data_IF_868868837940
#
_entry.id   IF_868868837940
#
_cell.length_a   1.000
_cell.length_b   1.000
_cell.length_c   1.000
_cell.angle_alpha   90.00
_cell.angle_beta   90.00
_cell.angle_gamma   90.00
#
_symmetry.space_group_name_H-M   'P 1'
#
loop_
_entity.id
_entity.type
_entity.pdbx_description
1 polymer ?
#
# COMPACT_ATOMS: atom_id res chain seq x y z
N UNK A 1 -1.02 -9.29 24.08
CA UNK A 1 -0.14 -10.37 25.09
C UNK A 1 -0.45 -9.72 26.51
N UNK A 2 0.71 -8.77 26.42
CA UNK A 2 0.84 -7.95 27.83
C UNK A 2 -0.47 -7.69 28.50
N UNK A 3 -1.10 -7.18 28.36
CA UNK A 3 -2.55 -7.01 28.70
C UNK A 3 -3.48 -8.11 29.34
N UNK A 4 -3.34 -9.32 28.52
CA UNK A 4 -3.65 -10.77 28.54
C UNK A 4 -3.32 -11.39 29.92
N UNK A 5 -1.74 -11.18 29.86
CA UNK A 5 -0.82 -11.89 30.96
C UNK A 5 -1.48 -10.84 32.18
N UNK A 6 -0.92 -9.43 32.20
CA UNK A 6 -1.47 -8.66 33.39
C UNK A 6 -3.33 -9.30 33.85
N UNK A 7 -4.24 -9.61 32.94
CA UNK A 7 -5.39 -9.71 32.98
C UNK A 7 -5.52 -11.69 33.75
N UNK A 8 -4.46 -11.89 34.02
CA UNK A 8 -4.18 -12.96 34.96
C UNK A 8 -4.58 -14.13 34.05
N UNK A 9 -4.55 -14.42 32.58
CA UNK A 9 -4.55 -15.42 31.99
C UNK A 9 -3.13 -16.53 32.49
N UNK A 10 -3.54 -17.98 32.50
CA UNK A 10 -2.42 -18.89 32.49
C UNK A 10 -2.06 -19.77 31.53
N UNK A 11 -2.87 -19.67 30.62
CA UNK A 11 -2.43 -19.94 29.09
C UNK A 11 -2.95 -19.13 27.96
N UNK A 12 -2.26 -19.11 26.79
CA UNK A 12 -2.21 -19.12 25.06
C UNK A 12 -2.41 -19.84 24.50
N UNK A 13 -3.18 -19.76 23.27
CA UNK A 13 -2.95 -20.77 21.84
C UNK A 13 -2.31 -20.27 20.77
N UNK A 14 -1.37 -19.97 20.78
CA UNK A 14 -0.76 -19.45 19.40
C UNK A 14 -1.08 -20.14 18.25
N UNK A 15 -1.94 -19.42 16.90
CA UNK A 15 -1.98 -19.73 15.72
C UNK A 15 -1.82 -19.02 14.69
N UNK A 16 -1.36 -19.62 13.53
CA UNK A 16 -1.57 -18.86 12.45
C UNK A 16 -1.99 -19.55 11.14
N UNK A 17 -2.51 -19.05 10.07
CA UNK A 17 -2.48 -19.63 8.67
C UNK A 17 -1.35 -20.16 7.90
N UNK A 18 -1.54 -20.90 7.12
CA UNK A 18 -0.40 -21.43 6.01
C UNK A 18 -1.15 -20.59 4.98
N UNK A 19 -0.14 -20.11 4.47
CA UNK A 19 -0.10 -18.91 2.94
C UNK A 19 -1.46 -18.78 2.67
N UNK A 20 -2.27 -17.48 3.69
CA UNK A 20 -3.49 -17.24 3.76
C UNK A 20 -3.99 -16.55 3.00
N UNK A 21 -3.66 -15.66 1.95
CA UNK A 21 -4.11 -15.01 0.62
C UNK A 21 -4.11 -15.54 -0.20
N UNK A 22 -3.10 -16.36 -0.26
CA UNK A 22 -3.00 -17.53 -1.70
C UNK A 22 -4.12 -18.80 -1.19
N UNK A 23 -4.75 -19.02 -0.25
CA UNK A 23 -5.86 -19.59 -0.08
C UNK A 23 -7.17 -19.05 0.03
N UNK A 24 -7.29 -18.16 -0.22
CA UNK A 24 -8.80 -17.32 -0.41
C UNK A 24 -9.63 -17.51 -1.52
N UNK A 25 -10.86 -18.42 -1.18
CA UNK A 25 -11.39 -18.67 -2.52
C UNK A 25 -12.33 -18.02 -2.72
N UNK A 26 -12.57 -16.83 -4.22
CA UNK A 26 -13.30 -16.33 -4.64
C UNK A 26 -15.03 -16.06 -4.47
N UNK A 27 -15.02 -17.23 -4.93
CA UNK A 27 -16.06 -17.69 -4.90
C UNK A 27 -16.75 -17.31 -3.17
N UNK A 28 -16.35 -17.98 -2.13
CA UNK A 28 -16.53 -17.75 -0.66
C UNK A 28 -16.49 -16.40 -0.84
N UNK A 29 -15.76 -15.54 -0.27
CA UNK A 29 -15.57 -14.11 -0.59
C UNK A 29 -16.53 -13.32 -0.92
N UNK A 30 -16.57 -12.91 -2.30
CA UNK A 30 -17.83 -12.84 -3.22
C UNK A 30 -19.12 -12.94 -2.52
N UNK A 31 -19.29 -14.41 -1.90
CA UNK A 31 -20.36 -14.80 -1.20
C UNK A 31 -20.57 -13.80 -0.01
N UNK A 32 -19.66 -13.69 0.71
CA UNK A 32 -19.69 -12.99 1.82
C UNK A 32 -19.98 -11.36 2.00
N UNK A 33 -19.35 -10.63 0.67
CA UNK A 33 -19.62 -9.57 0.04
C UNK A 33 -21.04 -9.20 -0.37
N UNK A 34 -21.17 -9.98 -0.66
CA UNK A 34 -22.94 -10.17 -1.16
C UNK A 34 -23.98 -10.05 0.08
N UNK A 35 -23.68 -10.80 1.03
CA UNK A 35 -23.82 -10.48 2.89
C UNK A 35 -24.08 -9.10 2.82
N UNK A 36 -22.88 -8.29 2.98
CA UNK A 36 -23.09 -7.26 2.99
C UNK A 36 -23.72 -6.29 2.14
N UNK A 37 -24.91 -6.28 1.14
CA UNK A 37 -24.92 -5.79 0.13
C UNK A 37 -24.82 -4.61 -0.67
N UNK A 38 -23.37 -5.52 -0.98
CA UNK A 38 -22.23 -5.04 -2.11
C UNK A 38 -23.31 -5.20 -3.46
N UNK A 39 -23.04 -4.62 -4.45
CA UNK A 39 -23.81 -4.21 -5.64
C UNK A 39 -23.37 -5.79 -6.65
N UNK A 40 -24.30 -6.20 -7.15
CA UNK A 40 -23.46 -7.08 -8.80
C UNK A 40 -22.71 -6.83 -9.61
N UNK A 41 -22.65 -5.78 -9.88
CA UNK A 41 -21.93 -5.30 -10.88
C UNK A 41 -20.49 -4.74 -10.09
N UNK A 42 -20.60 -4.61 -9.17
CA UNK A 42 -19.40 -4.36 -8.36
C UNK A 42 -18.53 -5.79 -7.98
N UNK A 43 -19.36 -6.79 -7.92
CA UNK A 43 -18.69 -7.89 -7.39
C UNK A 43 -18.37 -8.67 -8.54
N UNK A 44 -19.06 -8.63 -9.11
CA UNK A 44 -19.00 -8.98 -11.08
C UNK A 44 -16.94 -9.00 -11.09
N UNK A 45 -16.90 -7.29 -11.12
CA UNK A 45 -15.80 -6.92 -11.69
C UNK A 45 -14.89 -6.87 -10.57
N UNK A 46 -15.02 -6.94 -9.80
CA UNK A 46 -13.60 -7.54 -7.96
C UNK A 46 -13.69 -9.06 -8.56
N UNK A 47 -14.54 -10.02 -9.41
CA UNK A 47 -14.35 -11.16 -9.32
C UNK A 47 -13.86 -11.64 -10.93
N UNK A 48 -13.72 -10.72 -11.75
CA UNK A 48 -13.09 -10.82 -12.83
C UNK A 48 -11.43 -10.32 -12.53
N UNK A 49 -11.19 -9.27 -11.66
CA UNK A 49 -9.74 -8.50 -11.02
C UNK A 49 -8.99 -9.93 -10.58
N UNK A 50 -10.24 -10.82 -9.45
CA UNK A 50 -9.43 -11.27 -8.57
C UNK A 50 -8.52 -12.49 -9.08
N UNK A 51 -9.37 -12.76 -10.24
CA UNK A 51 -8.92 -13.78 -11.19
C UNK A 51 -7.67 -13.78 -11.88
N UNK A 52 -7.96 -12.81 -12.48
CA UNK A 52 -6.72 -12.11 -13.38
C UNK A 52 -5.53 -11.69 -12.57
N UNK A 53 -5.65 -11.38 -11.14
CA UNK A 53 -4.56 -11.64 -10.57
C UNK A 53 -3.55 -12.78 -9.94
N UNK A 54 -4.85 -13.53 -10.05
CA UNK A 54 -4.10 -14.62 -9.36
C UNK A 54 -4.31 -15.92 -10.42
N UNK A 55 -3.97 -15.24 -11.66
CA UNK A 55 -3.25 -16.19 -12.68
C UNK A 55 -4.52 -17.11 -13.54
N UNK A 56 -5.57 -16.66 -13.24
CA UNK A 56 -6.70 -17.96 -13.81
C UNK A 56 -6.99 -18.25 -12.51
N UNK A 57 -6.70 -18.74 -11.02
CA UNK A 57 -7.03 -19.39 -9.95
C UNK A 57 -8.22 -18.80 -9.46
N UNK A 58 -8.76 -19.91 -9.04
CA UNK A 58 -10.28 -19.54 -8.39
C UNK A 58 -9.70 -19.02 -6.61
N UNK A 59 -8.72 -19.30 -6.23
CA UNK A 59 -8.88 -19.25 -5.07
C UNK A 59 -6.61 -17.64 -5.59
N UNK A 60 -7.08 -17.14 -4.57
CA UNK A 60 -5.40 -16.03 -4.09
C UNK A 60 -5.55 -14.37 -4.30
N UNK A 61 -5.74 -13.74 -3.30
CA UNK A 61 -5.70 -12.26 -3.72
C UNK A 61 -4.29 -11.37 -3.35
N UNK A 62 -3.55 -10.95 -3.87
CA UNK A 62 -2.50 -9.86 -4.03
C UNK A 62 -2.05 -9.56 -2.55
N UNK A 63 -0.72 -10.06 -2.18
CA UNK A 63 -0.52 -9.53 -1.10
C UNK A 63 0.20 -8.18 -0.78
N UNK A 64 0.32 -7.62 0.03
CA UNK A 64 1.30 -6.35 0.82
C UNK A 64 0.13 -4.74 0.11
N UNK A 65 -1.57 -5.47 -0.51
CA UNK A 65 -2.30 -4.00 -0.64
C UNK A 65 -3.17 -3.86 0.66
N UNK A 66 -3.24 -2.47 0.91
CA UNK A 66 -4.54 -2.32 1.73
C UNK A 66 -6.18 -2.78 1.72
N UNK A 67 -6.64 -2.49 -0.14
CA UNK A 67 -7.24 -3.43 -0.28
C UNK A 67 -7.50 -4.99 0.10
N UNK A 68 -6.60 -5.53 -0.41
CA UNK A 68 -6.18 -6.70 0.24
C UNK A 68 -6.32 -7.53 1.17
N UNK A 69 -5.88 -6.75 2.67
CA UNK A 69 -5.69 -6.74 3.77
C UNK A 69 -6.96 -6.57 4.67
N UNK A 70 -7.69 -5.36 3.36
CA UNK A 70 -9.39 -5.24 3.97
C UNK A 70 -10.13 -6.61 3.79
N UNK A 71 -10.39 -6.60 2.68
CA UNK A 71 -11.27 -8.12 1.81
C UNK A 71 -10.70 -9.38 2.57
N UNK A 72 -9.67 -9.98 3.09
CA UNK A 72 -8.91 -10.89 3.75
C UNK A 72 -9.78 -10.61 5.13
N UNK A 73 -10.00 -9.66 5.88
CA UNK A 73 -10.77 -9.29 7.45
C UNK A 73 -12.29 -9.75 7.33
N UNK A 74 -12.80 -9.10 5.65
CA UNK A 74 -13.84 -9.82 5.79
C UNK A 74 -14.29 -11.17 5.52
N UNK A 75 -12.91 -11.88 5.05
CA UNK A 75 -13.42 -13.37 4.74
C UNK A 75 -12.78 -14.17 6.31
N UNK A 76 -12.37 -13.67 7.24
CA UNK A 76 -12.01 -14.22 8.69
C UNK A 76 -13.29 -13.86 9.59
N UNK A 77 -14.11 -13.14 8.83
CA UNK A 77 -14.95 -12.76 10.19
C UNK A 77 -16.33 -13.26 10.61
N UNK A 78 -16.53 -14.65 9.62
CA UNK A 78 -17.06 -15.65 10.07
C UNK A 78 -16.65 -16.44 11.05
N UNK A 79 -15.09 -16.61 11.10
CA UNK A 79 -14.85 -17.08 12.47
C UNK A 79 -14.49 -16.33 13.70
N UNK A 80 -14.41 -14.89 13.80
CA UNK A 80 -14.33 -14.26 14.23
C UNK A 80 -15.88 -14.01 15.30
N UNK A 81 -17.06 -14.00 14.22
CA UNK A 81 -18.37 -14.07 14.98
C UNK A 81 -18.58 -15.44 15.59
N UNK A 82 -17.81 -16.75 15.36
CA UNK A 82 -18.20 -17.94 16.19
C UNK A 82 -17.91 -17.86 17.44
N UNK A 83 -16.18 -17.21 17.18
CA UNK A 83 -15.09 -16.78 18.63
C UNK A 83 -15.67 -16.18 19.40
N UNK A 84 -16.61 -15.22 19.10
CA UNK A 84 -17.63 -14.16 20.15
C UNK A 84 -18.66 -14.53 20.67
N UNK A 85 -18.92 -15.29 19.53
CA UNK A 85 -20.41 -16.33 19.75
C UNK A 85 -19.72 -17.31 21.09
N UNK A 86 -18.93 -17.85 21.23
CA UNK A 86 -18.44 -19.23 22.36
C UNK A 86 -17.66 -18.09 23.20
N UNK A 87 -17.19 -17.10 23.50
CA UNK A 87 -16.69 -16.02 24.81
C UNK A 87 -15.49 -16.61 24.87
N UNK A 88 -15.03 -16.98 23.64
CA UNK A 88 -13.60 -17.11 23.79
C UNK A 88 -12.81 -15.79 24.11
N UNK A 89 -11.86 -15.89 24.63
CA UNK A 89 -10.93 -14.04 24.85
C UNK A 89 -9.81 -14.60 23.45
N UNK A 90 -10.42 -14.50 22.00
CA UNK A 90 -9.89 -14.36 21.33
C UNK A 90 -9.44 -13.04 20.48
N UNK A 91 -8.16 -12.96 20.02
CA UNK A 91 -7.54 -11.82 19.39
C UNK A 91 -7.08 -12.20 18.05
N UNK A 92 -7.31 -11.80 17.31
CA UNK A 92 -6.52 -11.38 15.66
C UNK A 92 -5.92 -10.51 15.05
N UNK A 93 -4.79 -11.07 14.23
CA UNK A 93 -4.41 -9.49 13.53
C UNK A 93 -4.01 -10.37 11.89
N UNK A 94 -5.11 -10.53 11.18
CA UNK A 94 -4.70 -11.01 9.90
C UNK A 94 -5.24 -12.39 10.06
N UNK A 95 -4.25 -12.99 9.81
CA UNK A 95 -4.13 -14.51 10.38
C UNK A 95 -3.65 -15.02 11.09
N UNK A 96 -2.64 -14.00 11.81
CA UNK A 96 -2.40 -14.41 13.52
C UNK A 96 -3.12 -14.53 14.28
N UNK A 97 -3.83 -15.69 14.81
CA UNK A 97 -4.46 -15.49 15.58
C UNK A 97 -3.87 -15.98 17.30
N UNK A 98 -4.87 -15.55 18.10
CA UNK A 98 -4.38 -15.83 19.71
C UNK A 98 -5.54 -15.83 20.42
N UNK A 99 -5.70 -17.10 21.57
CA UNK A 99 -6.81 -17.19 22.62
C UNK A 99 -6.07 -17.89 24.16
N UNK A 100 -6.72 -16.83 24.72
CA UNK A 100 -5.86 -17.11 26.07
C UNK A 100 -7.42 -17.79 27.12
N UNK A 101 -6.63 -17.97 28.08
CA UNK A 101 -7.71 -19.00 28.98
C UNK A 101 -6.57 -19.75 30.39
N UNK A 102 -7.50 -19.72 31.10
CA UNK A 102 -6.97 -20.27 32.39
C UNK A 102 -7.05 -21.79 32.68
N UNK A 103 -7.44 -22.92 31.86
CA UNK A 103 -7.10 -23.97 31.52
C UNK A 103 -7.05 -24.32 29.75
N UNK A 104 -6.25 -25.19 29.57
CA UNK A 104 -5.27 -25.60 28.60
C UNK A 104 -6.39 -26.40 27.50
N UNK A 105 -7.37 -26.96 28.27
CA UNK A 105 -8.85 -28.03 28.10
C UNK A 105 -9.22 -26.62 27.07
N UNK A 106 -9.40 -25.57 27.66
CA UNK A 106 -10.42 -24.86 26.98
C UNK A 106 -9.40 -24.09 25.68
N UNK A 107 -8.73 -23.62 26.01
CA UNK A 107 -7.89 -23.55 24.57
C UNK A 107 -7.61 -24.73 23.42
N UNK A 108 -7.48 -26.13 23.83
CA UNK A 108 -7.99 -26.87 22.93
C UNK A 108 -9.72 -27.02 22.36
N UNK A 109 -10.31 -27.19 23.07
CA UNK A 109 -11.30 -26.44 22.06
C UNK A 109 -11.81 -25.63 21.48
N UNK A 110 -10.49 -24.50 21.56
CA UNK A 110 -10.93 -22.90 20.89
C UNK A 110 -9.74 -23.50 19.71
N UNK A 111 -9.26 -24.00 19.81
CA UNK A 111 -8.51 -24.71 18.59
C UNK A 111 -8.94 -25.62 18.02
N UNK A 112 -10.04 -26.48 18.32
CA UNK A 112 -10.15 -27.63 17.66
C UNK A 112 -11.79 -26.51 16.84
N UNK A 113 -12.48 -25.72 17.47
CA UNK A 113 -13.20 -24.78 16.49
C UNK A 113 -12.88 -24.06 15.71
N UNK A 114 -11.51 -23.23 15.44
CA UNK A 114 -10.78 -22.58 14.69
C UNK A 114 -10.33 -23.47 13.51
N UNK A 115 -9.66 -24.62 13.85
CA UNK A 115 -9.69 -25.59 12.93
C UNK A 115 -10.98 -25.94 11.74
N UNK A 116 -12.18 -25.99 12.38
CA UNK A 116 -13.13 -26.45 11.94
C UNK A 116 -13.58 -25.07 11.11
N UNK A 117 -13.77 -23.96 11.80
CA UNK A 117 -14.03 -22.86 11.04
C UNK A 117 -13.69 -22.61 9.70
N UNK A 118 -12.28 -22.49 9.67
CA UNK A 118 -11.54 -22.34 8.44
C UNK A 118 -11.23 -23.60 7.80
N UNK A 119 -11.37 -25.08 7.88
CA UNK A 119 -11.76 -25.58 6.93
C UNK A 119 -13.15 -25.23 6.26
N UNK A 120 -13.92 -25.03 6.46
CA UNK A 120 -15.53 -24.12 5.76
C UNK A 120 -15.07 -23.07 4.83
N UNK A 121 -13.96 -22.55 5.42
CA UNK A 121 -13.50 -21.66 4.45
C UNK A 121 -12.30 -21.81 3.64
N UNK A 122 -11.96 -23.19 3.54
CA UNK A 122 -10.83 -23.94 2.50
C UNK A 122 -9.09 -23.36 3.42
N UNK A 123 -9.51 -23.20 4.32
CA UNK A 123 -7.99 -22.33 5.20
C UNK A 123 -7.40 -23.96 5.96
N UNK A 124 -6.27 -23.49 6.24
CA UNK A 124 -5.45 -24.62 7.35
C UNK A 124 -4.86 -23.65 7.94
N UNK A 125 -5.10 -24.17 9.06
CA UNK A 125 -4.24 -23.81 9.91
C UNK A 125 -2.05 -24.34 10.07
N UNK A 126 -1.64 -23.57 10.40
CA UNK A 126 -0.13 -23.52 10.65
C UNK A 126 0.51 -24.77 11.47
N UNK A 127 0.30 -26.23 11.38
CA UNK A 127 0.88 -27.13 12.61
C UNK A 127 1.77 -26.68 13.54
N UNK A 128 3.10 -26.28 12.49
CA UNK A 128 4.65 -25.94 13.06
C UNK A 128 4.71 -24.77 13.98
N UNK A 129 3.93 -23.45 13.67
CA UNK A 129 3.59 -22.54 14.46
C UNK A 129 2.55 -22.18 15.44
N UNK A 130 1.86 -23.57 15.55
CA UNK A 130 0.49 -24.05 16.69
C UNK A 130 1.03 -24.30 17.65
N UNK A 131 1.31 -23.45 18.97
CA UNK A 131 1.39 -24.03 20.68
C UNK A 131 0.29 -23.36 21.01
N UNK A 132 0.68 -24.52 22.79
CA UNK A 132 -0.20 -23.75 23.63
C UNK A 132 1.12 -23.65 24.48
N UNK A 133 0.93 -22.43 25.20
CA UNK A 133 2.42 -21.72 25.70
C UNK A 133 1.60 -21.22 27.28
N UNK A 134 2.27 -21.33 28.28
CA UNK A 134 2.34 -20.98 29.38
C UNK A 134 2.21 -19.33 30.32
N UNK A 135 1.81 -18.76 30.84
CA UNK A 135 1.73 -17.08 31.10
C UNK A 135 3.53 -17.05 30.91
N UNK A 136 4.33 -17.86 31.53
CA UNK A 136 5.67 -17.02 31.72
C UNK A 136 6.13 -17.35 30.28
N UNK A 137 5.68 -18.35 29.07
CA UNK A 137 6.21 -18.31 28.11
C UNK A 137 5.79 -16.92 27.19
N UNK A 138 4.55 -17.05 27.81
CA UNK A 138 4.14 -15.24 26.87
C UNK A 138 4.28 -14.13 26.98
N UNK A 139 5.52 -13.89 28.63
CA UNK A 139 6.04 -13.16 28.42
C UNK A 139 7.58 -12.76 27.88
N UNK A 140 8.01 -14.03 27.77
CA UNK A 140 9.30 -14.68 26.84
C UNK A 140 8.95 -14.19 25.20
N UNK A 141 8.36 -14.76 24.84
CA UNK A 141 7.87 -14.27 23.36
C UNK A 141 7.40 -12.89 23.47
N UNK A 142 6.83 -12.52 24.24
CA UNK A 142 6.38 -10.85 24.17
C UNK A 142 7.96 -10.12 24.25
N UNK A 143 8.93 -10.03 25.11
CA UNK A 143 9.92 -9.84 25.11
C UNK A 143 11.04 -9.66 24.05
N UNK A 144 11.09 -11.73 23.03
CA UNK A 144 11.39 -11.96 22.12
C UNK A 144 11.03 -11.01 20.88
N UNK A 145 9.64 -10.91 20.70
CA UNK A 145 8.87 -10.14 19.88
C UNK A 145 8.41 -8.56 20.35
N UNK A 146 9.81 -7.98 21.21
CA UNK A 146 9.78 -6.96 21.71
C UNK A 146 10.85 -6.77 20.16
N UNK A 147 9.95 -5.82 19.02
CA UNK A 147 10.19 -5.42 17.48
C UNK A 147 10.81 -4.02 19.04
N UNK A 148 12.12 -3.44 18.60
CA UNK A 148 12.39 -1.90 18.93
C UNK A 148 11.33 -0.82 18.58
N UNK A 149 10.60 -0.97 17.57
CA UNK A 149 9.08 -0.33 17.20
C UNK A 149 7.90 -0.70 17.81
N UNK A 150 7.66 -1.16 18.99
CA UNK A 150 6.72 -1.34 19.87
C UNK A 150 6.45 -0.38 20.47
N UNK A 151 7.39 0.10 21.15
CA UNK A 151 7.61 1.66 21.73
C UNK A 151 7.52 2.76 21.03
N UNK A 152 7.96 2.90 20.00
CA UNK A 152 7.70 3.83 19.01
C UNK A 152 6.47 3.89 18.47
N UNK A 153 5.52 2.44 18.41
CA UNK A 153 4.18 2.27 17.59
C UNK A 153 3.40 2.48 19.08
N UNK A 154 3.82 2.63 20.33
CA UNK A 154 3.10 3.47 21.52
C UNK A 154 3.26 4.84 21.90
N UNK A 155 4.51 5.53 21.58
CA UNK A 155 4.21 7.00 21.16
C UNK A 155 3.51 7.95 20.29
N UNK A 156 3.96 6.86 19.19
CA UNK A 156 3.19 7.60 18.43
C UNK A 156 1.65 7.79 18.32
N UNK A 157 0.88 6.78 18.92
CA UNK A 157 -0.36 6.67 18.80
C UNK A 157 -0.85 7.18 20.31
N UNK A 158 -0.27 7.87 21.23
CA UNK A 158 -0.32 8.39 22.29
C UNK A 158 0.39 9.38 22.32
N UNK A 159 0.66 10.24 21.32
CA UNK A 159 1.16 11.38 20.44
C UNK A 159 2.25 12.15 21.09
N UNK A 160 3.28 11.05 21.76
CA UNK A 160 4.27 11.47 22.28
C UNK A 160 5.18 11.43 21.06
N UNK A 161 5.11 12.25 19.80
CA UNK A 161 6.06 12.36 18.71
C UNK A 161 7.34 12.75 18.81
N UNK A 162 8.31 13.48 19.68
CA UNK A 162 9.25 13.75 19.56
C UNK A 162 9.94 12.46 20.09
N UNK A 163 9.94 11.83 20.93
CA UNK A 163 10.50 10.83 21.56
C UNK A 163 10.45 9.38 20.02
N UNK A 164 9.23 9.37 19.69
CA UNK A 164 9.60 8.45 18.38
C UNK A 164 9.78 8.86 17.34
N UNK A 165 10.10 10.90 16.99
CA UNK A 165 10.84 10.59 15.85
C UNK A 165 12.08 10.43 16.15
N UNK A 166 12.73 10.45 17.38
CA UNK A 166 13.88 10.41 17.81
C UNK A 166 14.68 8.61 18.05
N UNK A 167 13.91 7.94 17.95
CA UNK A 167 14.11 6.20 18.24
C UNK A 167 13.88 5.94 16.72
N UNK A 168 13.45 6.44 16.15
CA UNK A 168 13.25 6.22 14.48
C UNK A 168 14.43 6.70 13.58
N UNK A 169 15.08 8.04 13.94
CA UNK A 169 15.88 8.63 13.37
C UNK A 169 16.83 7.65 13.74
N UNK A 170 17.32 7.42 14.56
CA UNK A 170 18.33 6.12 15.14
C UNK A 170 18.29 5.14 14.40
N UNK A 171 17.58 4.38 14.37
CA UNK A 171 17.29 2.93 13.76
C UNK A 171 17.24 3.45 12.09
N UNK A 172 16.48 4.36 11.98
CA UNK A 172 16.69 4.33 10.31
C UNK A 172 18.57 4.68 10.09
N UNK A 173 19.60 5.54 10.54
CA UNK A 173 20.98 5.53 10.44
C UNK A 173 21.23 4.44 10.28
N UNK A 174 21.31 3.48 11.54
CA UNK A 174 21.87 2.72 11.90
C UNK A 174 21.75 1.75 10.38
N UNK A 175 20.37 1.45 9.87
CA UNK A 175 19.80 0.54 8.83
C UNK A 175 20.46 0.91 7.75
N UNK A 176 20.81 2.18 7.09
CA UNK A 176 21.46 2.89 5.78
C UNK A 176 22.78 3.04 6.64
N UNK A 177 23.41 2.57 7.49
CA UNK A 177 24.97 2.39 7.36
C UNK A 177 25.21 1.14 6.86
N UNK A 178 24.80 -0.64 7.49
CA UNK A 178 24.69 -1.59 7.18
C UNK A 178 24.99 -1.75 5.60
N UNK A 179 25.66 -2.98 5.75
CA UNK A 179 25.81 -3.73 4.49
C UNK A 179 24.94 -4.08 3.88
N UNK A 180 24.18 -5.42 4.99
CA UNK A 180 23.24 -6.26 4.83
C UNK A 180 21.76 -4.94 4.70
N UNK A 181 21.26 -4.41 3.74
CA UNK A 181 20.04 -3.54 3.79
C UNK A 181 18.66 -4.39 4.48
N UNK A 182 18.66 -3.64 5.56
CA UNK A 182 17.32 -4.46 6.83
C UNK A 182 16.09 -3.92 5.77
N UNK A 183 15.31 -4.26 5.28
CA UNK A 183 14.28 -3.94 4.26
C UNK A 183 12.81 -3.30 4.99
N UNK A 184 12.91 -4.26 6.43
CA UNK A 184 11.61 -4.38 7.08
C UNK A 184 11.65 -3.14 8.07
N UNK A 185 13.45 -2.52 8.92
CA UNK A 185 12.96 -1.67 9.95
C UNK A 185 13.03 -0.71 9.12
N UNK A 186 13.92 -0.47 7.65
CA UNK A 186 13.84 0.74 6.48
C UNK A 186 12.15 0.73 6.64
N UNK A 187 11.26 0.22 6.05
CA UNK A 187 10.10 0.30 6.14
C UNK A 187 9.34 0.60 7.30
N UNK A 188 9.31 0.28 8.68
CA UNK A 188 9.10 0.90 9.73
C UNK A 188 9.70 2.75 10.04
N UNK A 189 10.66 2.61 9.71
CA UNK A 189 10.93 3.75 9.78
C UNK A 189 10.77 4.75 9.24
N UNK A 190 10.44 4.54 7.55
CA UNK A 190 9.87 5.68 6.75
C UNK A 190 8.46 5.58 7.09
N UNK A 191 7.69 4.87 7.42
CA UNK A 191 6.21 4.75 7.77
C UNK A 191 6.09 5.40 8.97
N UNK A 192 6.91 5.08 10.65
CA UNK A 192 6.26 5.74 11.55
C UNK A 192 6.84 7.43 11.47
N UNK A 193 7.93 7.80 10.44
CA UNK A 193 8.74 9.26 10.43
C UNK A 193 7.09 9.44 9.51
N UNK A 194 6.05 8.84 8.11
CA UNK A 194 5.05 9.64 7.24
C UNK A 194 4.19 10.25 8.71
N UNK A 195 4.05 8.68 9.66
CA UNK A 195 2.82 9.16 10.81
C UNK A 195 3.22 10.24 11.60
N UNK A 196 4.85 10.39 12.21
CA UNK A 196 4.96 11.73 12.98
C UNK A 196 5.02 13.02 12.13
N UNK A 197 4.39 12.76 10.55
CA UNK A 197 5.24 14.32 9.89
C UNK A 197 6.49 14.62 9.69
N UNK A 198 6.88 13.83 10.08
CA UNK A 198 8.37 14.29 10.19
C UNK A 198 9.40 14.32 9.14
N UNK A 199 10.16 15.74 8.20
CA UNK A 199 10.93 15.73 7.41
C UNK A 199 12.43 15.31 8.09
N UNK A 200 12.63 15.04 9.20
CA UNK A 200 14.16 14.14 9.27
C UNK A 200 14.68 13.31 8.81
N UNK A 201 14.40 12.77 7.73
CA UNK A 201 14.83 11.48 6.96
C UNK A 201 14.85 12.29 5.87
N UNK A 202 14.32 13.29 5.08
CA UNK A 202 14.78 13.71 4.26
C UNK A 202 16.11 14.30 3.72
N UNK A 203 17.27 14.62 4.35
CA UNK A 203 18.53 14.84 3.95
C UNK A 203 18.83 13.79 3.13
N UNK A 204 19.10 12.26 4.11
CA UNK A 204 19.75 11.35 4.10
C UNK A 204 19.33 10.22 3.25
N UNK A 205 17.66 10.26 3.08
CA UNK A 205 16.59 9.58 1.79
C UNK A 205 17.45 10.30 0.72
N UNK A 206 17.44 11.75 0.32
CA UNK A 206 17.80 12.19 -0.89
C UNK A 206 19.47 12.12 -1.35
N UNK A 207 20.22 11.54 -0.08
CA UNK A 207 21.68 11.70 -0.33
C UNK A 207 21.89 10.12 -0.84
N UNK A 208 21.10 9.14 -0.14
CA UNK A 208 21.12 7.65 -0.99
C UNK A 208 19.91 7.41 -1.88
N UNK A 209 19.23 8.67 -2.21
CA UNK A 209 18.50 8.31 -3.81
C UNK A 209 18.61 6.67 -4.62
N UNK A 210 19.97 7.31 -5.19
CA UNK A 210 20.22 6.15 -6.06
C UNK A 210 20.28 4.42 -5.49
N UNK A 211 20.66 4.25 -4.38
CA UNK A 211 20.76 3.13 -3.53
C UNK A 211 19.73 2.56 -3.29
N UNK A 212 18.48 3.50 -3.20
CA UNK A 212 17.49 3.10 -2.14
C UNK A 212 16.38 2.94 -3.57
N UNK A 213 16.00 2.63 -4.94
CA UNK A 213 15.57 2.63 -6.16
C UNK A 213 15.02 1.31 -6.01
N UNK A 214 15.09 0.07 -5.42
CA UNK A 214 14.50 -1.03 -5.01
C UNK A 214 13.38 -0.62 -4.04
N UNK A 215 13.44 0.74 -3.20
CA UNK A 215 12.45 0.27 -2.01
C UNK A 215 11.45 2.19 -2.69
N UNK A 216 11.70 2.65 -3.95
CA UNK A 216 11.04 3.62 -4.69
C UNK A 216 10.13 3.77 -3.91
N UNK A 217 9.12 2.75 -3.83
CA UNK A 217 7.45 3.17 -3.54
C UNK A 217 7.26 3.83 -1.74
N UNK A 218 8.45 3.08 -1.19
CA UNK A 218 8.07 3.66 0.47
C UNK A 218 8.73 4.80 0.22
N UNK A 219 10.01 4.68 -0.28
CA UNK A 219 10.65 6.08 -0.50
C UNK A 219 10.15 7.59 -0.51
N UNK A 220 9.28 7.56 -1.86
CA UNK A 220 8.93 8.32 -2.45
C UNK A 220 7.32 8.23 -1.64
N UNK A 221 6.66 7.62 -1.51
CA UNK A 221 5.53 8.16 -0.80
C UNK A 221 5.91 8.70 0.70
N UNK A 222 6.95 8.82 1.76
CA UNK A 222 7.49 9.67 2.27
C UNK A 222 8.10 11.07 2.13
N UNK A 223 8.69 11.16 0.65
CA UNK A 223 9.12 12.52 0.33
C UNK A 223 7.92 13.26 -0.27
N UNK A 224 6.89 12.73 -0.71
CA UNK A 224 5.52 13.44 -0.98
C UNK A 224 5.08 14.14 0.47
N UNK A 225 5.01 13.56 1.04
CA UNK A 225 4.38 14.46 1.97
C UNK A 225 5.23 16.02 2.32
N UNK A 226 6.60 16.27 1.81
CA UNK A 226 7.08 17.07 1.94
C UNK A 226 7.74 17.78 0.59
N UNK A 227 7.21 17.21 -0.26
CA UNK A 227 7.74 17.83 -1.91
C UNK A 227 7.43 19.11 -2.09
N UNK A 228 6.02 19.72 -1.06
CA UNK A 228 5.78 21.20 -1.37
C UNK A 228 6.51 21.98 -0.90
N UNK A 229 7.21 21.79 0.50
CA UNK A 229 7.57 22.57 1.46
C UNK A 229 9.44 22.54 1.30
N UNK A 230 10.10 21.64 0.48
CA UNK A 230 11.40 21.07 0.87
C UNK A 230 11.91 21.57 -0.55
N UNK A 231 12.13 22.30 -0.96
CA UNK A 231 12.89 22.45 -2.68
C UNK A 231 14.26 21.73 -2.65
N UNK A 232 14.79 21.03 -2.36
CA UNK A 232 16.02 20.00 -1.86
C UNK A 232 15.17 18.60 -2.51
N UNK A 233 14.47 18.27 -2.56
CA UNK A 233 13.56 17.08 -2.53
C UNK A 233 13.39 17.45 -4.43
N UNK A 234 12.57 18.60 -4.53
CA UNK A 234 12.18 19.13 -6.22
C UNK A 234 13.76 18.81 -7.01
N UNK A 235 14.70 19.43 -6.60
CA UNK A 235 15.92 19.03 -7.01
C UNK A 235 16.65 18.07 -7.39
N UNK A 236 16.57 17.49 -6.08
CA UNK A 236 17.18 15.80 -6.47
C UNK A 236 16.44 14.99 -7.37
N UNK A 237 14.92 15.10 -7.33
CA UNK A 237 14.30 14.20 -8.04
C UNK A 237 14.56 14.51 -9.71
N UNK A 238 14.77 15.97 -9.74
CA UNK A 238 14.80 16.47 -11.15
C UNK A 238 16.26 15.91 -11.83
N UNK A 239 17.33 15.90 -10.53
CA UNK A 239 18.85 15.42 -11.36
C UNK A 239 18.52 14.10 -11.06
N UNK A 240 18.16 13.23 -10.66
CA UNK A 240 17.84 11.66 -11.08
C UNK A 240 17.61 11.47 -12.13
N UNK A 241 16.13 12.06 -12.38
CA UNK A 241 15.37 11.62 -13.63
C UNK A 241 15.89 12.43 -15.11
N UNK A 242 16.80 13.49 -15.00
CA UNK A 242 16.83 13.39 -15.99
C UNK A 242 18.71 13.05 -16.48
N UNK A 243 19.31 12.88 -15.59
CA UNK A 243 20.54 11.94 -15.35
C UNK A 243 20.30 9.85 -16.04
N UNK A 244 20.35 9.98 -17.28
CA UNK A 244 20.26 8.49 -18.13
C UNK A 244 21.28 7.43 -17.71
N UNK A 245 22.08 7.96 -16.65
CA UNK A 245 22.98 6.31 -16.10
C UNK A 245 22.76 6.55 -14.60
N UNK A 246 21.52 7.42 -14.00
CA UNK A 246 20.97 7.28 -12.82
C UNK A 246 19.71 6.33 -13.05
N UNK A 247 19.34 7.23 -14.19
CA UNK A 247 17.37 6.65 -14.10
C UNK A 247 17.62 5.72 -15.37
N UNK A 248 17.62 4.31 -14.46
CA UNK A 248 17.81 3.27 -15.77
C UNK A 248 16.19 2.64 -15.88
N UNK A 249 15.96 2.21 -14.60
CA UNK A 249 14.62 1.81 -14.31
C UNK A 249 13.40 2.53 -14.29
N UNK A 250 12.17 1.71 -14.80
CA UNK A 250 10.63 2.14 -15.29
C UNK A 250 10.44 2.68 -13.88
N UNK A 251 10.51 1.85 -12.62
CA UNK A 251 9.81 1.94 -11.21
C UNK A 251 10.22 3.20 -10.70
N UNK A 252 11.46 3.74 -10.25
CA UNK A 252 11.89 4.56 -9.63
C UNK A 252 11.60 5.93 -10.86
N UNK A 253 11.70 5.47 -11.93
CA UNK A 253 11.06 6.97 -12.69
C UNK A 253 9.92 7.10 -12.20
N UNK A 254 8.75 6.31 -12.25
CA UNK A 254 7.50 6.32 -11.88
C UNK A 254 7.12 7.17 -10.78
N UNK A 255 7.68 7.18 -9.29
CA UNK A 255 7.89 7.16 -8.33
C UNK A 255 8.09 8.28 -7.94
N UNK A 256 9.11 8.64 -9.06
CA UNK A 256 10.14 10.16 -8.73
C UNK A 256 8.79 11.17 -9.68
N UNK A 257 8.54 10.73 -10.27
CA UNK A 257 7.53 11.70 -11.29
C UNK A 257 6.49 12.27 -10.66
N UNK A 258 6.05 10.56 -9.84
CA UNK A 258 4.70 10.52 -9.01
C UNK A 258 4.86 11.88 -8.42
N UNK A 259 6.19 11.57 -7.29
CA UNK A 259 6.41 12.92 -6.46
C UNK A 259 5.75 14.31 -6.57
N UNK A 260 6.73 14.56 -8.14
CA UNK A 260 6.53 15.60 -8.67
C UNK A 260 5.62 16.39 -8.80
N UNK A 261 4.44 15.54 -9.49
CA UNK A 261 3.12 15.94 -9.34
C UNK A 261 2.53 17.10 -8.52
N UNK A 262 2.69 16.72 -7.34
CA UNK A 262 2.64 17.57 -5.87
C UNK A 262 3.20 18.66 -5.59
N UNK A 263 3.93 18.77 -6.48
CA UNK A 263 5.03 20.24 -5.95
C UNK A 263 4.57 21.54 -6.01
N UNK A 264 5.14 22.24 -5.79
CA UNK A 264 4.60 23.45 -5.52
C UNK A 264 4.72 24.96 -6.83
N UNK A 265 6.09 23.84 -7.70
CA UNK A 265 6.56 24.65 -8.72
C UNK A 265 7.81 24.17 -9.23
N UNK A 266 7.50 23.60 -10.69
CA UNK A 266 8.69 23.44 -11.23
C UNK A 266 9.41 23.90 -12.32
N UNK A 267 10.58 23.93 -12.56
CA UNK A 267 11.72 24.44 -13.49
C UNK A 267 11.31 24.42 -15.29
N UNK A 268 10.88 25.57 -15.95
CA UNK A 268 10.41 25.19 -17.14
C UNK A 268 11.69 24.43 -18.17
N UNK A 269 12.80 24.30 -17.89
CA UNK A 269 13.42 23.24 -18.83
C UNK A 269 13.13 21.83 -18.14
N UNK A 270 12.51 21.74 -17.20
CA UNK A 270 12.03 19.93 -16.48
C UNK A 270 10.57 19.69 -17.31
N UNK A 271 9.91 21.03 -17.62
CA UNK A 271 8.61 21.22 -18.22
C UNK A 271 8.98 20.38 -19.59
N UNK A 272 10.18 20.87 -20.37
CA UNK A 272 10.67 20.80 -21.90
C UNK A 272 11.17 19.76 -21.67
N UNK A 273 12.02 18.99 -20.48
CA UNK A 273 12.33 17.72 -20.87
C UNK A 273 10.89 16.19 -20.81
N UNK A 274 9.92 16.62 -19.55
CA UNK A 274 8.61 16.26 -19.19
C UNK A 274 8.23 15.79 -20.97
N UNK A 275 7.74 16.91 -21.66
CA UNK A 275 7.22 17.38 -23.28
C UNK A 275 8.23 16.32 -23.89
N UNK A 276 9.29 16.17 -24.12
CA UNK A 276 9.96 15.21 -24.62
C UNK A 276 10.27 14.04 -24.36
N UNK A 277 9.73 13.43 -23.08
CA UNK A 277 9.29 12.16 -22.62
C UNK A 277 8.02 11.72 -22.79
N UNK A 278 6.89 12.22 -22.42
CA UNK A 278 5.47 11.82 -23.12
C UNK A 278 5.16 11.29 -24.74
N UNK A 279 5.78 12.13 -25.73
CA UNK A 279 5.83 11.00 -27.14
C UNK A 279 6.69 10.10 -26.82
N UNK A 280 7.65 9.91 -26.30
CA UNK A 280 8.68 9.12 -26.36
C UNK A 280 8.25 7.13 -26.69
N UNK A 281 8.40 6.70 -27.34
CA UNK A 281 7.95 5.18 -27.60
C UNK A 281 8.84 4.46 -26.67
N UNK A 282 10.45 4.70 -26.23
CA UNK A 282 11.05 3.93 -25.23
C UNK A 282 10.42 4.45 -24.25
N UNK A 283 9.69 5.21 -23.61
CA UNK A 283 9.62 5.29 -22.30
C UNK A 283 8.25 4.63 -21.93
N UNK A 284 8.59 3.80 -20.85
CA UNK A 284 6.95 3.03 -20.50
C UNK A 284 5.95 4.02 -20.44
N UNK A 285 4.94 3.22 -20.39
CA UNK A 285 3.60 4.15 -20.89
C UNK A 285 2.87 4.42 -19.47
N UNK A 286 3.72 3.90 -18.28
CA UNK A 286 3.16 4.37 -17.01
C UNK A 286 3.32 5.67 -16.30
N UNK A 287 4.97 5.45 -17.02
CA UNK A 287 5.59 7.08 -16.60
C UNK A 287 5.12 8.00 -17.50
N UNK A 288 5.12 7.44 -19.18
CA UNK A 288 4.65 8.55 -20.15
C UNK A 288 2.91 9.24 -19.29
N UNK A 289 1.68 8.09 -18.37
CA UNK A 289 1.52 8.41 -17.58
C UNK A 289 1.17 9.42 -16.50
N UNK A 290 2.34 9.50 -15.79
CA UNK A 290 3.04 10.42 -14.88
C UNK A 290 3.35 11.87 -15.39
N UNK A 291 4.15 11.78 -16.47
CA UNK A 291 4.45 12.92 -17.45
C UNK A 291 3.44 13.92 -17.75
N UNK A 292 2.44 13.19 -17.84
CA UNK A 292 0.84 13.97 -18.83
C UNK A 292 0.39 14.76 -17.24
N UNK A 293 0.57 13.98 -16.35
CA UNK A 293 0.07 14.33 -14.78
C UNK A 293 0.66 16.09 -14.85
N UNK A 294 2.16 15.30 -14.47
CA UNK A 294 3.15 16.45 -14.39
C UNK A 294 3.05 17.95 -15.05
N UNK A 295 2.61 17.61 -16.73
CA UNK A 295 2.47 18.77 -17.60
C UNK A 295 0.86 19.21 -17.58
N UNK A 296 -0.06 18.66 -16.76
CA UNK A 296 -1.41 18.89 -16.42
C UNK A 296 -1.67 19.96 -15.51
N UNK A 297 -0.37 19.43 -14.14
CA UNK A 297 -0.52 20.19 -13.27
C UNK A 297 0.59 21.31 -13.20
N UNK A 298 1.57 22.13 -14.28
CA UNK A 298 2.53 22.39 -13.73
C UNK A 298 2.52 23.33 -15.67
N UNK A 299 2.39 22.85 -16.58
CA UNK A 299 2.32 23.14 -17.57
C UNK A 299 1.36 24.28 -18.00
N UNK A 300 1.45 24.88 -19.42
CA UNK A 300 0.27 25.74 -19.59
C UNK A 300 -0.28 25.25 -20.72
N UNK A 301 -1.54 26.00 -21.17
CA UNK A 301 -2.31 25.30 -22.52
C UNK A 301 -1.55 24.72 -23.48
N UNK A 302 -0.44 24.91 -24.25
CA UNK A 302 0.09 24.03 -24.66
C UNK A 302 0.29 22.43 -24.69
N UNK A 303 0.73 22.56 -23.43
CA UNK A 303 0.85 21.22 -22.20
C UNK A 303 -0.40 20.60 -22.80
N UNK A 304 -1.59 21.15 -22.31
CA UNK A 304 -2.62 20.56 -22.38
C UNK A 304 -3.54 20.04 -23.60
N UNK A 305 -2.55 20.85 -25.00
CA UNK A 305 -3.30 20.27 -26.65
C UNK A 305 -2.04 19.52 -26.47
N UNK A 306 -1.04 19.53 -26.02
CA UNK A 306 0.01 17.77 -26.51
C UNK A 306 -0.97 17.00 -25.94
N UNK A 307 -0.51 16.78 -24.78
CA UNK A 307 -1.32 15.89 -24.15
C UNK A 307 -2.54 15.12 -24.29
N UNK A 308 -3.75 16.14 -24.92
CA UNK A 308 -4.91 16.17 -25.33
C UNK A 308 -4.65 15.31 -27.09
N UNK A 309 -3.56 16.06 -27.69
CA UNK A 309 -3.95 15.06 -28.78
C UNK A 309 -2.67 13.63 -29.53
N UNK A 310 -2.49 13.42 -28.39
CA UNK A 310 -1.40 12.31 -27.78
C UNK A 310 -2.71 11.36 -27.23
N UNK A 311 -4.15 11.87 -26.84
CA UNK A 311 -4.84 10.55 -26.11
C UNK A 311 -5.29 9.60 -27.03
N UNK A 312 -5.64 9.94 -28.16
CA UNK A 312 -6.04 8.82 -29.33
C UNK A 312 -5.26 8.14 -29.57
N UNK A 313 -3.77 8.13 -29.70
CA UNK A 313 -2.64 7.10 -29.96
C UNK A 313 -2.54 6.13 -29.07
N UNK A 314 -2.73 6.59 -27.67
CA UNK A 314 -2.31 5.82 -26.53
C UNK A 314 -2.98 4.50 -26.57
N UNK A 315 -2.51 3.43 -26.78
CA UNK A 315 -3.36 1.37 -26.84
C UNK A 315 -3.18 1.11 -25.33
N UNK A 316 -2.55 1.73 -24.33
CA UNK A 316 -2.65 1.11 -23.13
C UNK A 316 -4.08 2.03 -21.87
N UNK A 317 -5.26 1.38 -21.51
CA UNK A 317 -6.34 1.98 -20.93
C UNK A 317 -5.38 2.95 -19.38
N UNK A 318 -4.89 2.30 -19.15
CA UNK A 318 -4.14 3.31 -17.62
C UNK A 318 -3.78 4.76 -18.05
N UNK A 319 -2.68 4.74 -19.14
CA UNK A 319 -2.04 5.59 -19.73
C UNK A 319 -3.17 6.83 -20.31
N UNK A 320 -3.81 5.98 -20.99
CA UNK A 320 -5.02 6.72 -21.73
C UNK A 320 -5.91 7.96 -20.14
N UNK A 321 -6.15 7.05 -19.17
CA UNK A 321 -6.65 7.24 -18.12
C UNK A 321 -6.18 8.66 -17.60
N UNK A 322 -4.87 8.15 -17.26
CA UNK A 322 -3.62 9.47 -16.85
C UNK A 322 -3.87 10.51 -17.33
N UNK A 323 -3.72 10.55 -18.93
CA UNK A 323 -3.45 12.17 -19.91
C UNK A 323 -5.12 12.38 -19.79
N UNK A 324 -6.07 11.68 -19.58
CA UNK A 324 -7.71 13.07 -19.37
C UNK A 324 -7.63 13.05 -18.42
N UNK A 325 -6.85 12.75 -16.92
CA UNK A 325 -7.07 12.74 -15.71
C UNK A 325 -6.06 14.25 -15.40
N UNK A 326 -5.30 14.61 -16.05
CA UNK A 326 -4.48 15.73 -16.25
C UNK A 326 -4.81 16.82 -17.10
N UNK A 327 -6.18 16.81 -17.73
CA UNK A 327 -7.03 17.77 -18.60
C UNK A 327 -7.81 18.34 -17.46
N UNK A 328 -7.72 18.22 -16.18
CA UNK A 328 -8.71 18.48 -15.23
C UNK A 328 -8.51 19.93 -15.25
N UNK A 329 -7.20 20.54 -15.56
CA UNK A 329 -7.54 21.98 -15.46
C UNK A 329 -7.44 22.98 -16.47
N UNK A 330 -7.95 21.92 -17.63
CA UNK A 330 -7.95 22.85 -18.90
C UNK A 330 -9.22 23.97 -19.07
N UNK A 331 -9.01 25.02 -19.23
CA UNK A 331 -9.75 26.09 -19.63
C UNK A 331 -11.16 25.90 -20.63
N UNK A 332 -12.36 26.57 -19.40
CA UNK A 332 -13.84 26.11 -20.51
C UNK A 332 -13.47 27.57 -21.62
N UNK A 333 -14.32 27.03 -22.85
CA UNK A 333 -14.89 25.99 -22.97
C UNK A 333 -14.69 25.02 -23.76
N UNK A 334 -13.57 24.85 -23.88
CA UNK A 334 -12.54 23.76 -24.73
C UNK A 334 -12.50 22.41 -24.09
N UNK A 335 -13.02 22.31 -22.41
CA UNK A 335 -12.42 20.83 -21.86
C UNK A 335 -13.91 20.43 -22.02
N UNK A 336 -15.34 20.67 -21.63
CA UNK A 336 -16.58 20.34 -21.58
C UNK A 336 -16.70 19.70 -23.29
N UNK A 337 -16.24 20.22 -24.33
CA UNK A 337 -16.55 19.29 -25.94
C UNK A 337 -15.38 18.27 -26.13
N UNK A 338 -14.00 18.32 -24.89
CA UNK A 338 -13.02 17.45 -25.85
C UNK A 338 -13.85 16.02 -24.46
N UNK A 339 -13.73 16.27 -23.25
CA UNK A 339 -14.37 15.23 -22.71
C UNK A 339 -15.87 14.80 -23.04
N UNK A 340 -16.65 15.25 -23.48
CA UNK A 340 -18.03 14.69 -24.45
C UNK A 340 -17.42 13.83 -25.60
N UNK A 341 -16.53 14.25 -26.15
CA UNK A 341 -15.80 13.31 -27.26
C UNK A 341 -14.96 12.47 -27.17
N UNK A 342 -14.23 12.38 -25.96
CA UNK A 342 -13.71 11.05 -25.46
C UNK A 342 -14.62 10.33 -24.77
N UNK A 343 -15.60 10.68 -24.06
CA UNK A 343 -16.69 10.00 -23.76
C UNK A 343 -17.29 8.65 -24.79
N UNK A 344 -17.46 9.82 -25.86
CA UNK A 344 -18.05 8.98 -27.11
C UNK A 344 -17.02 8.08 -27.85
N UNK A 345 -15.79 8.26 -27.45
CA UNK A 345 -15.20 7.66 -28.97
C UNK A 345 -14.80 6.52 -27.88
N UNK A 346 -14.44 6.54 -26.69
CA UNK A 346 -13.79 5.67 -25.53
C UNK A 346 -14.61 5.27 -24.39
N UNK A 347 -15.45 4.22 -24.21
CA UNK A 347 -16.41 4.13 -23.14
C UNK A 347 -15.67 3.55 -21.76
N UNK A 348 -14.75 2.85 -22.03
CA UNK A 348 -13.92 2.26 -20.80
C UNK A 348 -13.22 3.86 -19.80
N UNK A 349 -12.88 4.93 -20.66
CA UNK A 349 -12.66 5.99 -19.97
C UNK A 349 -13.61 7.00 -19.36
N UNK A 350 -15.28 6.69 -19.06
CA UNK A 350 -16.51 6.97 -18.69
C UNK A 350 -16.12 7.62 -17.68
N UNK A 351 -15.64 6.54 -16.48
CA UNK A 351 -15.60 6.78 -15.18
C UNK A 351 -14.56 7.89 -14.58
N UNK A 352 -13.62 7.69 -15.40
CA UNK A 352 -12.21 8.81 -15.44
C UNK A 352 -13.01 9.93 -15.72
N UNK A 353 -14.22 10.48 -16.77
CA UNK A 353 -14.46 11.84 -17.24
C UNK A 353 -15.13 12.35 -16.35
N UNK A 354 -16.20 11.49 -15.36
CA UNK A 354 -16.42 11.76 -14.20
C UNK A 354 -16.22 12.56 -12.95
N UNK A 355 -15.02 12.09 -13.02
CA UNK A 355 -13.71 12.43 -12.22
C UNK A 355 -12.94 14.21 -12.33
N UNK A 356 -12.89 14.21 -13.59
CA UNK A 356 -12.55 15.56 -14.81
C UNK A 356 -13.52 16.56 -14.85
N UNK A 357 -14.54 16.19 -14.54
CA UNK A 357 -15.78 16.95 -15.06
C UNK A 357 -16.10 17.76 -13.91
#
# INVERSE_FOLDING_TARGET
MRQAHASGYKYALLTDLTAYFDHVNHKILLGQLRSFRVSEKNLALLGDLLEHWSGGSPVGIPQGLDPSSFLGNIYLDRLDKHMVRKKYHYFRYVDDIRVFANSESELQRAMVDIIRQNRALGLHVQTGKTKIVTGEEILQLVNERNDEFSAIDYHLDFGDVDTAEGELNEILREVMAQEEFNDRHFRKCLNGLKKANSPAAVPSTLQKLDELQPWAQTTHEYLDLFTRSHFSIKRRLMEFLMDRDRNIFAWPEFWAVRTLVSAAKLPREFLDWCRSRIGDPECHWNCRGQYALVLGAHGDLSDQMLVQDLISSRENEYERRAFVASLRDLPEPGKGRVLEQLGRDYPAVVSTLALVR
#
